data_IF_403566680484
#
_entry.id   IF_403566680484
#
_cell.length_a   1.000
_cell.length_b   1.000
_cell.length_c   1.000
_cell.angle_alpha   90.00
_cell.angle_beta   90.00
_cell.angle_gamma   90.00
#
_symmetry.space_group_name_H-M   'P 1'
#
loop_
_entity.id
_entity.type
_entity.pdbx_description
1 polymer ?
#
# COMPACT_ATOMS: atom_id res chain seq x y z
N UNK A 1 -8.63 24.97 -5.07
CA UNK A 1 -7.45 24.88 -5.07
C UNK A 1 -7.41 23.38 -4.25
N UNK A 2 -6.88 22.87 -5.33
CA UNK A 2 -6.32 21.18 -5.48
C UNK A 2 -5.07 20.70 -4.50
N UNK A 3 -5.84 20.68 -3.19
CA UNK A 3 -4.89 20.11 -2.14
C UNK A 3 -4.40 18.71 -2.62
N UNK A 4 -3.09 18.89 -3.51
CA UNK A 4 -2.37 17.62 -4.01
C UNK A 4 -2.37 16.19 -3.01
N UNK A 5 -2.31 15.05 -3.90
CA UNK A 5 -2.12 13.97 -3.20
C UNK A 5 -1.95 13.77 -1.97
N UNK A 6 -2.29 13.04 -0.80
CA UNK A 6 -1.52 13.00 0.26
C UNK A 6 -0.79 11.99 0.40
N UNK A 7 0.14 12.17 1.72
CA UNK A 7 1.39 11.50 1.96
C UNK A 7 1.78 11.65 2.72
N UNK A 8 2.46 10.53 3.49
CA UNK A 8 2.85 9.91 4.65
C UNK A 8 4.12 10.39 5.12
N UNK A 9 4.39 11.18 6.57
CA UNK A 9 5.51 11.77 7.20
C UNK A 9 5.88 11.00 8.58
N UNK A 10 7.15 11.32 8.68
CA UNK A 10 7.19 11.03 10.60
C UNK A 10 6.53 12.01 11.05
N UNK A 11 5.89 11.93 12.70
CA UNK A 11 5.10 12.62 13.08
C UNK A 11 5.36 12.87 14.28
N UNK A 12 5.80 13.34 14.84
CA UNK A 12 5.87 13.05 16.94
C UNK A 12 4.61 13.14 17.54
N UNK A 13 3.61 12.94 17.37
CA UNK A 13 2.29 12.50 17.93
C UNK A 13 1.85 11.05 17.75
N UNK A 14 1.17 10.55 18.76
CA UNK A 14 0.38 9.37 18.78
C UNK A 14 -0.06 8.86 17.94
N UNK A 15 0.02 8.09 16.71
CA UNK A 15 -1.25 7.51 16.12
C UNK A 15 -2.02 6.34 16.90
N UNK A 16 -2.89 5.90 16.22
CA UNK A 16 -3.85 4.37 15.89
C UNK A 16 -3.00 3.59 16.02
N UNK A 17 -3.43 2.28 16.37
CA UNK A 17 -2.74 0.80 16.05
C UNK A 17 -4.58 0.28 14.99
N UNK A 18 -4.06 -0.40 13.83
CA UNK A 18 -5.28 -1.42 13.36
C UNK A 18 -5.33 -2.81 13.26
N UNK A 19 -6.16 -3.71 12.93
CA UNK A 19 -6.10 -4.71 13.16
C UNK A 19 -5.14 -5.49 11.61
N UNK A 20 -4.10 -6.26 12.06
CA UNK A 20 -3.26 -6.65 11.18
C UNK A 20 -3.60 -7.77 10.27
N UNK A 21 -4.08 -8.00 8.86
CA UNK A 21 -4.09 -9.02 8.11
C UNK A 21 -2.26 -8.86 6.95
N UNK A 22 -1.91 -9.94 7.57
CA UNK A 22 -0.77 -10.22 6.68
C UNK A 22 -1.29 -10.58 4.79
N UNK A 23 -0.23 -10.35 3.94
CA UNK A 23 -0.26 -10.53 2.40
C UNK A 23 -0.88 -12.32 2.24
N UNK A 24 -0.43 -13.36 2.96
CA UNK A 24 -0.53 -14.79 3.44
C UNK A 24 -1.69 -14.84 3.91
N UNK A 25 -1.99 -13.89 4.64
CA UNK A 25 -3.71 -14.60 5.23
C UNK A 25 -4.84 -13.69 5.07
N UNK A 26 -4.88 -13.25 3.74
CA UNK A 26 -5.95 -13.46 3.35
C UNK A 26 -6.34 -14.12 2.13
N UNK A 27 -7.74 -14.39 1.62
CA UNK A 27 -8.58 -15.40 0.59
C UNK A 27 -7.32 -15.09 -0.92
N UNK A 28 -7.46 -15.81 -1.58
CA UNK A 28 -7.11 -16.08 -2.72
C UNK A 28 -7.95 -14.46 -3.80
N UNK A 29 -9.29 -14.96 -3.27
CA UNK A 29 -10.09 -13.86 -3.83
C UNK A 29 -9.49 -13.08 -3.68
N UNK A 30 -9.64 -12.10 -2.45
CA UNK A 30 -8.86 -10.89 -1.46
C UNK A 30 -7.83 -9.86 -2.24
N UNK A 31 -6.57 -11.61 -2.65
CA UNK A 31 -5.38 -11.23 -3.23
C UNK A 31 -5.25 -11.03 -4.62
N UNK A 32 -6.31 -11.62 -5.35
CA UNK A 32 -6.92 -11.36 -6.89
C UNK A 32 -7.15 -9.76 -7.14
N UNK A 33 -7.93 -9.87 -5.88
CA UNK A 33 -8.88 -8.11 -5.88
C UNK A 33 -7.72 -7.24 -6.01
N UNK A 34 -6.90 -7.54 -5.02
CA UNK A 34 -5.74 -6.36 -4.71
C UNK A 34 -5.04 -6.11 -5.88
N UNK A 35 -4.77 -7.65 -6.60
CA UNK A 35 -3.54 -7.44 -8.14
C UNK A 35 -3.95 -6.90 -9.23
N UNK A 36 -5.71 -6.86 -9.25
CA UNK A 36 -6.01 -6.09 -10.33
C UNK A 36 -5.75 -4.53 -9.67
N UNK A 37 -5.20 -3.89 -11.01
CA UNK A 37 -4.58 -2.47 -11.16
C UNK A 37 -6.16 -1.37 -11.94
N UNK A 38 -6.96 -2.51 -12.26
CA UNK A 38 -8.12 -1.38 -12.56
C UNK A 38 -9.22 -1.34 -11.62
N UNK A 39 -8.77 -1.76 -10.32
CA UNK A 39 -10.09 -1.54 -9.46
C UNK A 39 -9.41 -0.53 -8.28
N UNK A 40 -8.78 0.46 -8.44
CA UNK A 40 -8.08 0.94 -7.85
C UNK A 40 -7.93 2.83 -8.29
N UNK A 41 -8.52 2.66 -9.54
CA UNK A 41 -8.15 4.44 -10.12
C UNK A 41 -6.57 4.50 -10.82
N UNK A 42 -6.47 5.94 -10.28
CA UNK A 42 -5.10 6.50 -10.27
C UNK A 42 -4.04 6.04 -9.10
N UNK A 43 -4.75 5.16 -8.31
CA UNK A 43 -3.84 4.65 -6.96
C UNK A 43 -3.41 2.72 -6.94
N UNK A 44 -2.26 2.73 -6.97
CA UNK A 44 -2.05 1.65 -6.89
C UNK A 44 -1.76 0.74 -5.37
N UNK A 45 -1.63 -0.87 -5.28
CA UNK A 45 -1.51 -1.42 -4.12
C UNK A 45 0.14 -1.72 -4.10
N UNK A 46 0.85 -0.84 -3.09
CA UNK A 46 2.29 -1.07 -2.90
C UNK A 46 2.72 -2.34 -2.78
N UNK A 47 2.02 -3.06 -1.98
CA UNK A 47 2.47 -4.58 -1.64
C UNK A 47 1.43 -5.62 -2.65
N UNK A 48 1.02 -5.48 -3.47
CA UNK A 48 0.63 -6.14 -4.46
C UNK A 48 1.96 -7.17 -5.58
N UNK A 49 1.82 -8.17 -6.31
CA UNK A 49 2.51 -9.13 -6.18
C UNK A 49 3.52 -8.46 -7.70
N UNK A 50 2.86 -7.45 -8.59
CA UNK A 50 3.45 -6.64 -9.46
C UNK A 50 4.38 -5.46 -8.70
N UNK A 51 4.30 -5.35 -7.88
CA UNK A 51 4.64 -3.76 -6.70
C UNK A 51 5.18 -4.02 -6.33
N UNK A 52 5.65 -4.88 -5.20
CA UNK A 52 6.25 -5.76 -4.29
C UNK A 52 7.85 -5.21 -3.78
N UNK A 53 8.30 -5.79 -4.71
CA UNK A 53 9.78 -5.96 -5.10
C UNK A 53 10.28 -4.65 -5.18
N UNK A 54 9.72 -4.09 -6.71
CA UNK A 54 9.78 -2.31 -6.85
C UNK A 54 9.84 -1.22 -5.99
N UNK A 55 9.16 -2.03 -5.27
CA UNK A 55 8.16 -0.62 -3.95
C UNK A 55 9.75 -0.97 -2.68
N UNK A 56 10.10 -2.50 -2.15
CA UNK A 56 11.14 -2.35 -1.72
C UNK A 56 12.73 -1.54 -2.00
N UNK A 57 12.79 -2.02 -3.45
CA UNK A 57 13.90 -1.42 -4.23
C UNK A 57 14.12 0.35 -3.87
N UNK A 58 12.78 1.01 -3.91
CA UNK A 58 12.75 2.37 -4.48
C UNK A 58 12.81 2.71 -2.50
N UNK A 59 12.22 2.20 -1.66
CA UNK A 59 11.66 2.66 -0.22
C UNK A 59 13.39 2.35 0.21
N UNK A 60 14.42 2.01 0.07
CA UNK A 60 15.66 1.25 0.24
C UNK A 60 16.48 2.79 0.71
N UNK A 61 16.91 2.96 2.11
CA UNK A 61 17.36 4.10 2.15
C UNK A 61 19.00 4.45 1.98
N UNK A 62 20.01 3.53 1.14
CA UNK A 62 20.87 3.90 1.16
C UNK A 62 21.56 3.85 -0.19
#
# INVERSE_FOLDING_TARGET
SDLGSPYLNFGDWEGEYQDLIMWEQITDAARAALNDGNNFGDAEVPFSDEHYEKHLDNAWPF
#
